data_IF_348282109363
#
_entry.id   IF_348282109363
#
_cell.length_a   1.000
_cell.length_b   1.000
_cell.length_c   1.000
_cell.angle_alpha   90.00
_cell.angle_beta   90.00
_cell.angle_gamma   90.00
#
_symmetry.space_group_name_H-M   'P 1'
#
loop_
_entity.id
_entity.type
_entity.pdbx_description
1 polymer ?
#
# COMPACT_ATOMS: atom_id res chain seq x y z
N UNK A 1 -24.42 13.59 -14.67
CA UNK A 1 -23.50 13.19 -13.30
C UNK A 1 -23.35 11.67 -13.25
N UNK A 2 -22.44 10.84 -13.97
CA UNK A 2 -22.15 9.67 -13.67
C UNK A 2 -21.88 9.23 -12.29
N UNK A 3 -22.76 8.58 -11.69
CA UNK A 3 -22.50 7.56 -10.61
C UNK A 3 -21.94 6.59 -10.86
N UNK A 4 -20.51 6.35 -11.23
CA UNK A 4 -20.05 4.90 -11.15
C UNK A 4 -20.31 4.03 -10.36
N UNK A 5 -21.01 2.99 -10.92
CA UNK A 5 -21.78 1.67 -10.08
C UNK A 5 -20.12 0.48 -10.60
N UNK A 6 -19.20 0.93 -9.13
CA UNK A 6 -18.29 -0.14 -9.15
C UNK A 6 -19.05 -1.02 -7.96
N UNK A 7 -19.35 -0.91 -7.34
CA UNK A 7 -20.37 -1.55 -6.15
C UNK A 7 -21.94 -2.54 -6.56
N UNK A 8 -21.54 -3.09 -7.66
CA UNK A 8 -22.89 -4.19 -7.43
C UNK A 8 -21.97 -5.13 -8.12
N UNK A 9 -21.98 -6.80 -6.98
CA UNK A 9 -21.61 -7.82 -7.02
C UNK A 9 -20.11 -7.94 -6.57
N UNK A 10 -19.48 -6.74 -6.10
CA UNK A 10 -18.13 -7.39 -5.67
C UNK A 10 -18.08 -7.58 -4.23
N UNK A 11 -17.56 -8.94 -4.12
CA UNK A 11 -17.45 -9.27 -2.54
C UNK A 11 -16.89 -8.62 -1.70
N UNK A 12 -17.32 -7.89 -0.43
CA UNK A 12 -16.86 -6.66 0.16
C UNK A 12 -15.46 -7.12 0.24
N UNK A 13 -14.73 -5.45 -0.38
CA UNK A 13 -13.36 -5.24 -0.54
C UNK A 13 -12.90 -5.80 0.81
N UNK A 14 -12.01 -6.72 1.07
CA UNK A 14 -11.18 -6.71 2.12
C UNK A 14 -10.32 -5.21 2.62
N UNK A 15 -10.93 -4.54 3.80
CA UNK A 15 -10.30 -2.72 3.80
C UNK A 15 -9.46 -3.10 3.74
N UNK A 16 -8.42 -2.68 2.84
CA UNK A 16 -6.68 -2.69 2.49
C UNK A 16 -6.52 -1.33 3.10
N UNK A 17 -5.87 -1.38 4.38
CA UNK A 17 -5.51 -0.03 5.00
C UNK A 17 -3.53 -0.09 4.57
N UNK A 18 -3.61 1.57 3.54
CA UNK A 18 -2.19 2.00 3.43
C UNK A 18 -1.40 2.76 4.06
N UNK A 19 -0.39 1.69 4.54
CA UNK A 19 0.91 2.45 5.41
C UNK A 19 1.99 3.10 4.49
N UNK A 20 2.00 4.66 4.34
CA UNK A 20 3.64 5.06 3.65
C UNK A 20 4.68 4.87 4.84
N UNK A 21 5.87 4.32 4.59
CA UNK A 21 6.61 3.75 5.76
C UNK A 21 7.96 4.83 5.40
N UNK A 22 8.33 5.20 3.61
CA UNK A 22 9.03 6.44 3.74
C UNK A 22 9.41 5.93 1.71
N UNK A 23 10.42 6.49 1.68
CA UNK A 23 10.97 7.06 0.01
C UNK A 23 11.90 5.83 -0.40
N UNK A 24 11.55 5.00 -1.32
CA UNK A 24 12.32 3.90 -2.09
C UNK A 24 13.01 4.89 -3.14
N UNK A 25 13.98 4.16 -3.01
CA UNK A 25 15.49 4.19 -3.44
C UNK A 25 16.36 5.66 -3.30
N UNK A 26 15.70 6.59 -2.21
CA UNK A 26 16.29 7.35 -1.57
C UNK A 26 17.00 7.38 -0.01
N UNK A 27 15.65 6.74 0.67
CA UNK A 27 15.73 6.51 2.07
C UNK A 27 16.14 5.35 2.79
N UNK A 28 15.73 4.20 1.76
CA UNK A 28 15.95 2.50 1.64
C UNK A 28 15.57 2.06 0.43
N UNK A 29 16.31 0.74 0.52
CA UNK A 29 15.59 0.06 -0.29
C UNK A 29 14.29 -0.79 -0.40
N UNK A 30 14.35 -1.19 -1.43
CA UNK A 30 12.75 -2.23 -1.77
C UNK A 30 12.89 -3.23 -0.64
N UNK A 31 13.87 -4.34 -0.58
CA UNK A 31 14.65 -4.99 0.46
C UNK A 31 13.88 -4.35 1.93
N UNK A 32 14.33 -3.09 1.96
CA UNK A 32 14.11 -2.87 3.36
C UNK A 32 12.73 -1.95 3.43
N UNK A 33 12.00 -1.81 2.33
CA UNK A 33 10.28 -1.62 2.56
C UNK A 33 9.69 -2.98 3.05
N UNK A 34 10.37 -3.80 1.91
CA UNK A 34 9.83 -5.19 2.55
C UNK A 34 9.48 -5.79 4.28
N UNK A 35 11.14 -5.44 4.46
CA UNK A 35 10.81 -5.89 5.59
C UNK A 35 10.82 -5.43 6.55
N UNK A 36 10.07 -3.53 6.44
CA UNK A 36 9.39 -3.21 7.39
C UNK A 36 7.84 -3.21 7.10
N UNK A 37 7.23 -3.10 6.19
CA UNK A 37 5.75 -3.90 6.08
C UNK A 37 5.86 -4.70 6.75
N UNK A 38 6.99 -6.20 6.45
CA UNK A 38 6.21 -7.64 7.24
C UNK A 38 6.71 -7.55 9.02
N UNK A 39 7.51 -6.45 9.22
CA UNK A 39 7.65 -6.13 10.38
C UNK A 39 6.45 -5.78 11.54
N UNK A 40 6.28 -4.59 10.53
CA UNK A 40 4.67 -3.41 11.00
C UNK A 40 3.35 -4.17 10.99
N UNK A 41 3.08 -4.97 9.70
CA UNK A 41 1.80 -5.13 9.50
C UNK A 41 1.60 -6.83 9.39
N UNK A 42 2.97 -7.33 9.67
CA UNK A 42 2.48 -8.94 9.91
C UNK A 42 1.83 -9.45 9.76
N UNK A 43 0.65 -9.75 11.11
CA UNK A 43 -0.25 -10.03 11.31
C UNK A 43 -1.41 -9.90 10.77
N UNK A 44 -1.27 -8.98 9.31
CA UNK A 44 -2.67 -8.20 8.78
C UNK A 44 -2.14 -8.79 7.17
N UNK A 45 -1.35 -9.61 6.82
CA UNK A 45 -1.46 -10.01 5.67
C UNK A 45 -0.54 -8.87 4.64
N UNK A 46 0.45 -8.38 5.08
CA UNK A 46 0.95 -7.25 4.39
C UNK A 46 1.24 -7.60 2.70
N UNK A 47 1.10 -6.67 2.01
CA UNK A 47 1.86 -6.40 0.45
C UNK A 47 2.43 -4.66 0.58
N UNK A 48 4.05 -5.40 0.48
CA UNK A 48 4.56 -4.43 0.16
C UNK A 48 5.43 -4.34 -1.32
N UNK A 49 4.52 -2.58 -1.73
CA UNK A 49 5.30 -2.69 -2.86
C UNK A 49 5.82 -0.95 -2.89
N UNK A 50 7.12 -0.50 -3.71
CA UNK A 50 7.13 1.06 -4.29
C UNK A 50 6.88 1.45 -5.34
N UNK A 51 5.93 1.94 -5.47
CA UNK A 51 5.47 2.60 -6.30
C UNK A 51 5.29 4.38 -6.36
N UNK A 52 5.07 5.07 -7.07
CA UNK A 52 5.20 6.60 -7.24
C UNK A 52 3.48 7.36 -6.94
N UNK A 53 3.54 8.26 -6.83
CA UNK A 53 2.09 9.25 -5.93
C UNK A 53 2.16 10.32 -7.65
N UNK A 54 1.02 10.22 -7.80
CA UNK A 54 0.96 11.08 -8.89
C UNK A 54 1.08 12.14 -8.95
N UNK A 55 1.92 12.98 -9.59
CA UNK A 55 2.31 14.28 -9.27
C UNK A 55 3.47 14.52 -8.62
N UNK A 56 4.42 13.41 -8.04
CA UNK A 56 5.42 13.46 -7.23
C UNK A 56 6.30 12.76 -7.80
N UNK A 57 7.75 12.98 -8.30
CA UNK A 57 8.71 12.38 -8.64
C UNK A 57 8.98 11.19 -7.85
N UNK A 58 8.69 10.90 -6.29
CA UNK A 58 9.50 9.92 -5.57
C UNK A 58 8.48 8.68 -5.46
N UNK A 59 9.49 7.97 -5.77
CA UNK A 59 9.01 6.33 -5.03
C UNK A 59 8.68 6.29 -3.85
N UNK A 60 7.27 5.89 -3.10
CA UNK A 60 7.40 5.73 -1.83
C UNK A 60 7.10 4.36 -1.95
N UNK A 61 7.27 3.85 -0.71
CA UNK A 61 7.44 2.69 0.25
C UNK A 61 5.66 2.37 0.74
N UNK A 62 5.05 2.25 -0.06
CA UNK A 62 3.70 1.73 0.36
C UNK A 62 3.18 0.23 0.87
N UNK A 63 2.72 0.23 2.14
CA UNK A 63 2.47 -1.17 2.90
C UNK A 63 0.65 -1.43 2.93
N UNK A 64 0.50 -2.32 1.93
CA UNK A 64 -0.70 -2.35 1.90
C UNK A 64 -1.68 -3.47 2.70
N UNK A 65 -2.33 -3.37 3.57
CA UNK A 65 -2.51 -5.10 4.86
C UNK A 65 -3.65 -4.79 5.66
N UNK A 66 -4.46 -5.60 5.85
CA UNK A 66 -6.26 -6.04 6.31
C UNK A 66 -6.06 -4.76 6.89
N UNK A 67 -7.04 -4.10 6.73
CA UNK A 67 -7.60 -2.82 8.04
C UNK A 67 -7.63 -3.86 9.50
N UNK A 68 -7.47 -3.71 10.71
CA UNK A 68 -7.52 -3.78 11.61
C UNK A 68 -9.26 -3.66 12.61
#
# INVERSE_FOLDING_TARGET
>A
MMQTRKDVGRPPPKYTCVSILGICGKTFSNARCYQLCNSYCGGAHPYPHCDEYPGITAVFCYCEHDCL
#
